data_IF_895393129699
#
_entry.id   IF_895393129699
#
_cell.length_a   1.000
_cell.length_b   1.000
_cell.length_c   1.000
_cell.angle_alpha   90.00
_cell.angle_beta   90.00
_cell.angle_gamma   90.00
#
_symmetry.space_group_name_H-M   'P 1'
#
loop_
_entity.id
_entity.type
_entity.pdbx_description
1 polymer ?
#
# COMPACT_ATOMS: atom_id res chain seq x y z
N UNK A 1 -29.64 -38.79 -15.25
CA UNK A 1 -29.43 -37.74 -15.74
C UNK A 1 -29.54 -36.81 -14.90
N UNK A 2 -30.77 -36.15 -14.09
CA UNK A 2 -30.84 -35.10 -13.38
C UNK A 2 -30.16 -35.53 -11.81
N UNK A 3 -29.57 -36.30 -11.23
CA UNK A 3 -28.56 -36.41 -10.48
C UNK A 3 -26.55 -36.23 -10.49
N UNK A 4 -26.58 -36.20 -12.03
CA UNK A 4 -25.36 -35.77 -12.58
C UNK A 4 -25.35 -34.49 -12.66
N UNK A 5 -26.49 -33.49 -13.51
CA UNK A 5 -26.67 -32.45 -13.45
C UNK A 5 -26.49 -31.58 -11.79
N UNK A 6 -27.08 -32.22 -11.06
CA UNK A 6 -26.87 -31.41 -9.37
C UNK A 6 -25.69 -32.07 -9.10
N UNK A 7 -24.71 -33.43 -9.09
CA UNK A 7 -23.47 -33.30 -8.34
C UNK A 7 -22.71 -31.89 -8.91
N UNK A 8 -22.77 -31.98 -10.64
CA UNK A 8 -21.61 -30.81 -11.50
C UNK A 8 -22.40 -30.03 -10.83
N UNK A 9 -23.42 -28.76 -10.94
CA UNK A 9 -23.78 -27.60 -10.00
C UNK A 9 -23.21 -27.70 -8.87
N UNK A 10 -23.60 -28.59 -7.85
CA UNK A 10 -22.61 -28.54 -6.29
C UNK A 10 -21.35 -28.13 -6.16
N UNK A 11 -20.71 -28.47 -7.42
CA UNK A 11 -18.61 -28.98 -7.52
C UNK A 11 -18.34 -27.45 -8.62
N UNK A 12 -19.48 -26.82 -9.15
CA UNK A 12 -19.29 -25.53 -9.05
C UNK A 12 -19.43 -24.29 -8.04
N UNK A 13 -20.42 -24.45 -7.51
CA UNK A 13 -20.51 -23.34 -6.30
C UNK A 13 -19.82 -23.40 -5.24
N UNK A 14 -18.57 -24.87 -5.20
CA UNK A 14 -17.61 -25.06 -4.37
C UNK A 14 -16.32 -24.71 -4.69
N UNK A 15 -16.03 -24.52 -5.83
CA UNK A 15 -15.19 -24.00 -7.21
C UNK A 15 -14.73 -22.11 -6.70
N UNK A 16 -16.09 -21.60 -6.96
CA UNK A 16 -16.38 -19.97 -6.91
C UNK A 16 -15.91 -19.44 -5.40
N UNK A 17 -16.61 -20.38 -4.37
CA UNK A 17 -16.34 -19.98 -2.92
C UNK A 17 -15.00 -20.17 -2.22
N UNK A 18 -14.10 -21.62 -2.91
CA UNK A 18 -12.80 -21.48 -2.51
C UNK A 18 -12.30 -20.72 -2.95
N UNK A 19 -12.22 -20.09 -4.32
CA UNK A 19 -11.31 -19.06 -4.81
C UNK A 19 -11.49 -17.83 -4.46
N UNK A 20 -12.65 -17.43 -3.77
CA UNK A 20 -12.93 -15.91 -2.66
C UNK A 20 -12.47 -15.90 -1.54
N UNK A 21 -12.15 -17.57 -0.96
CA UNK A 21 -11.59 -17.47 0.25
C UNK A 21 -9.86 -17.55 0.01
N UNK A 22 -9.48 -17.85 -1.04
CA UNK A 22 -7.90 -17.64 -1.46
C UNK A 22 -7.65 -16.54 -1.67
N UNK A 23 -8.62 -15.92 -2.48
CA UNK A 23 -7.96 -14.14 -2.89
C UNK A 23 -8.32 -13.56 -1.61
N UNK A 24 -8.43 -13.73 -0.45
CA UNK A 24 -8.45 -13.24 0.66
C UNK A 24 -6.66 -12.89 1.68
N UNK A 25 -5.64 -13.48 0.70
CA UNK A 25 -4.38 -13.10 1.08
C UNK A 25 -4.08 -11.78 1.17
N UNK A 26 -3.34 -11.29 2.78
CA UNK A 26 -3.23 -9.73 3.35
C UNK A 26 -2.78 -8.98 1.90
N UNK A 27 -3.80 -7.98 1.48
CA UNK A 27 -3.45 -7.38 0.71
C UNK A 27 -2.89 -6.39 1.40
N UNK A 28 -1.09 -6.13 1.49
CA UNK A 28 -0.74 -5.16 1.39
C UNK A 28 -0.55 -5.00 -0.50
N UNK A 29 -1.45 -4.42 -0.82
CA UNK A 29 -1.86 -4.05 -2.20
C UNK A 29 -0.54 -2.90 -2.37
N UNK A 30 0.63 -3.15 -2.82
CA UNK A 30 2.00 -2.03 -3.53
C UNK A 30 0.74 -1.58 -4.48
N UNK A 31 0.51 -0.35 -4.49
CA UNK A 31 -0.17 0.54 -5.80
C UNK A 31 1.30 1.08 -6.54
N UNK A 32 1.54 0.33 -7.95
CA UNK A 32 2.47 1.02 -8.55
C UNK A 32 1.90 1.98 -9.07
N UNK A 33 2.26 2.85 -8.18
CA UNK A 33 2.17 4.83 -8.44
C UNK A 33 3.26 4.89 -9.41
N UNK A 34 3.32 5.69 -10.79
CA UNK A 34 4.08 6.22 -11.16
C UNK A 34 4.87 6.61 -10.75
N UNK A 35 5.85 7.06 -11.09
CA UNK A 35 7.34 7.31 -10.97
C UNK A 35 7.34 9.00 -10.50
N UNK A 36 6.69 9.83 -11.36
CA UNK A 36 6.74 10.90 -11.46
C UNK A 36 5.73 11.06 -10.11
N UNK A 37 4.49 10.69 -9.57
CA UNK A 37 3.70 10.81 -9.11
C UNK A 37 4.12 10.10 -7.76
N UNK A 38 5.03 9.60 -7.48
CA UNK A 38 5.70 9.09 -6.37
C UNK A 38 6.15 10.21 -5.58
N UNK A 39 7.04 10.82 -6.47
CA UNK A 39 8.31 12.12 -6.18
C UNK A 39 7.58 13.33 -5.57
N UNK A 40 5.86 13.71 -6.49
CA UNK A 40 5.24 14.89 -5.68
C UNK A 40 4.66 14.41 -4.41
N UNK A 41 3.91 12.96 -4.28
CA UNK A 41 3.56 12.54 -3.12
C UNK A 41 4.78 13.05 -1.92
N UNK A 42 5.79 12.48 -2.13
CA UNK A 42 7.03 12.63 -0.72
C UNK A 42 7.19 14.01 -1.10
N UNK A 43 6.98 14.41 -1.93
CA UNK A 43 7.43 16.08 -1.39
C UNK A 43 6.22 16.66 -1.16
N UNK A 44 5.16 16.46 -0.97
CA UNK A 44 3.71 16.97 -0.70
C UNK A 44 3.54 16.96 1.20
N UNK A 45 4.33 15.44 1.38
CA UNK A 45 4.13 15.20 2.54
C UNK A 45 5.38 15.92 3.56
N UNK A 46 6.64 16.10 2.76
CA UNK A 46 7.93 16.67 3.44
C UNK A 46 7.61 17.95 3.78
N UNK A 47 6.64 18.59 2.74
CA UNK A 47 6.35 20.22 2.44
C UNK A 47 5.03 20.50 3.69
N UNK A 48 4.55 19.84 4.24
CA UNK A 48 3.51 19.54 4.97
C UNK A 48 1.89 20.03 4.17
N UNK A 49 1.72 19.78 3.14
CA UNK A 49 0.55 19.98 2.05
C UNK A 49 -0.41 19.07 2.32
N UNK A 50 0.06 17.69 3.01
CA UNK A 50 -1.13 17.17 3.05
C UNK A 50 -1.31 17.05 4.85
N UNK A 51 -2.86 17.18 4.89
CA UNK A 51 -3.46 17.49 6.28
C UNK A 51 -3.78 16.20 6.63
N UNK A 52 -3.76 15.78 8.28
CA UNK A 52 -4.74 14.58 8.71
C UNK A 52 -4.66 13.37 8.14
N UNK A 53 -3.10 12.75 7.08
CA UNK A 53 -2.55 11.43 7.38
C UNK A 53 -0.70 11.79 7.75
N UNK A 54 -0.09 10.37 8.29
CA UNK A 54 1.27 10.98 8.71
C UNK A 54 1.80 9.89 7.78
N UNK A 55 2.71 10.32 7.22
CA UNK A 55 3.84 9.34 6.40
C UNK A 55 5.44 9.03 7.19
N UNK A 56 6.16 8.05 6.83
CA UNK A 56 7.34 7.88 7.23
C UNK A 56 7.93 7.30 5.87
N UNK A 57 9.02 7.17 5.74
CA UNK A 57 9.85 6.75 4.63
C UNK A 57 11.09 6.40 5.04
N UNK A 58 11.49 5.02 4.17
CA UNK A 58 12.69 4.44 4.29
C UNK A 58 13.44 4.46 2.61
N UNK A 59 14.78 3.89 2.54
CA UNK A 59 15.09 3.89 1.46
C UNK A 59 14.60 2.96 0.36
N UNK A 60 13.18 2.24 0.64
CA UNK A 60 12.75 1.40 -0.71
C UNK A 60 11.21 1.87 -0.51
N UNK A 61 10.71 2.39 0.77
CA UNK A 61 9.14 2.86 0.64
C UNK A 61 8.71 3.45 1.29
N UNK A 62 7.58 4.32 0.74
CA UNK A 62 7.00 5.36 1.41
C UNK A 62 5.85 4.94 2.32
N UNK A 63 5.56 4.97 3.69
CA UNK A 63 4.35 4.26 4.54
C UNK A 63 3.54 5.52 5.00
N UNK A 64 2.18 5.55 4.18
CA UNK A 64 1.27 6.45 4.79
C UNK A 64 0.54 5.43 5.94
N UNK A 65 0.12 6.47 7.14
CA UNK A 65 -1.06 6.01 7.72
C UNK A 65 -2.23 7.02 7.71
N UNK A 66 -3.41 6.33 8.22
CA UNK A 66 -4.36 7.27 7.86
C UNK A 66 -4.77 7.52 9.34
N UNK A 67 -6.04 8.13 9.75
CA UNK A 67 -6.55 8.68 10.70
C UNK A 67 -7.07 7.54 11.39
N UNK A 68 -7.58 6.63 11.02
CA UNK A 68 -8.48 5.54 11.44
C UNK A 68 -6.36 3.91 11.56
N UNK A 69 -5.69 4.66 11.58
CA UNK A 69 -4.53 3.76 11.74
C UNK A 69 -4.72 2.46 10.48
N UNK A 70 -4.81 2.71 9.41
CA UNK A 70 -4.60 1.78 7.99
C UNK A 70 -3.62 2.14 7.96
N UNK A 71 -2.79 1.45 6.97
CA UNK A 71 -1.31 1.87 6.49
C UNK A 71 -1.13 1.57 5.16
N UNK A 72 -1.05 2.60 4.30
CA UNK A 72 -0.78 2.30 2.46
C UNK A 72 0.84 2.38 2.71
N UNK A 73 1.13 1.67 1.36
CA UNK A 73 3.03 1.25 1.49
C UNK A 73 3.08 1.53 -0.25
N UNK A 74 3.83 2.37 -0.32
CA UNK A 74 4.16 2.44 -2.02
C UNK A 74 5.36 2.25 -1.98
N UNK A 75 6.43 1.40 -3.55
CA UNK A 75 7.61 0.77 -3.36
C UNK A 75 8.49 2.36 -3.73
N UNK A 76 9.26 2.67 -3.73
CA UNK A 76 10.35 3.63 -4.20
C UNK A 76 11.21 3.13 -5.52
N UNK A 77 11.23 4.07 -6.45
CA UNK A 77 11.88 3.69 -7.68
C UNK A 77 13.57 3.17 -7.21
N UNK A 78 13.68 2.32 -7.36
CA UNK A 78 15.09 1.68 -6.76
C UNK A 78 17.01 2.52 -7.60
N UNK A 79 16.31 3.37 -8.30
CA UNK A 79 17.14 4.23 -8.66
C UNK A 79 17.58 5.48 -8.41
N UNK A 80 16.34 5.59 -7.91
CA UNK A 80 16.35 7.35 -6.69
C UNK A 80 16.45 7.00 -5.15
N UNK A 81 16.92 8.30 -4.85
CA UNK A 81 17.30 8.13 -3.25
C UNK A 81 16.33 9.60 -2.39
N UNK A 82 15.73 9.31 -1.68
CA UNK A 82 15.03 10.46 -0.90
C UNK A 82 15.68 11.34 0.32
N UNK A 83 16.05 12.56 -0.09
CA UNK A 83 16.80 12.74 1.29
C UNK A 83 15.63 13.94 1.95
N UNK A 84 15.52 14.08 3.28
CA UNK A 84 14.92 14.87 3.95
C UNK A 84 15.74 15.75 5.36
N UNK A 85 16.03 16.70 5.06
CA UNK A 85 17.18 17.62 6.06
C UNK A 85 16.40 18.53 7.16
N UNK A 86 16.48 18.48 8.24
CA UNK A 86 15.64 19.80 9.11
C UNK A 86 16.74 20.24 9.90
N UNK A 87 17.45 21.44 8.89
CA UNK A 87 18.62 22.51 9.55
C UNK A 87 18.28 22.38 10.84
N UNK A 88 19.00 23.04 12.18
CA UNK A 88 18.99 23.70 13.02
C UNK A 88 20.21 24.19 13.61
N UNK A 89 19.72 25.64 14.61
CA UNK A 89 20.97 26.65 14.83
C UNK A 89 21.76 25.91 16.28
N UNK A 90 21.12 25.14 16.98
CA UNK A 90 21.81 24.74 18.32
C UNK A 90 21.89 23.43 18.96
N UNK A 91 20.28 22.67 18.64
CA UNK A 91 20.01 21.59 18.86
C UNK A 91 19.62 20.61 18.04
N UNK A 92 19.55 19.39 18.08
CA UNK A 92 18.61 18.20 17.02
C UNK A 92 18.44 17.07 18.05
N UNK A 93 17.27 16.22 17.19
CA UNK A 93 16.86 15.37 17.77
C UNK A 93 17.43 14.25 16.97
N UNK A 94 17.75 13.02 17.86
CA UNK A 94 18.33 11.67 16.83
C UNK A 94 17.35 10.97 16.47
#
# INVERSE_FOLDING_TARGET
>A
MKIKILSFLGLLIVAVVAYNFVSNDDNSASEEVETNDIKELVHDYSVGNIENQVASITSHQLIVTDTDESEQTYDLPEDDFFVSIAPYENETHP
#
